data_IF_715011768311
#
_entry.id   IF_715011768311
#
_cell.length_a   1.000
_cell.length_b   1.000
_cell.length_c   1.000
_cell.angle_alpha   90.00
_cell.angle_beta   90.00
_cell.angle_gamma   90.00
#
_symmetry.space_group_name_H-M   'P 1'
#
loop_
_entity.id
_entity.type
_entity.pdbx_description
1 polymer ?
#
# COMPACT_ATOMS: atom_id res chain seq x y z
N UNK A 1 -3.22 3.94 -24.42
CA UNK A 1 -2.11 4.50 -24.95
C UNK A 1 -1.07 5.79 -24.13
N UNK A 2 -1.41 6.78 -24.20
CA UNK A 2 -0.19 8.25 -23.37
C UNK A 2 -0.40 7.50 -21.88
N UNK A 3 -1.44 7.03 -21.59
CA UNK A 3 -1.13 6.41 -19.70
C UNK A 3 -0.53 4.97 -19.26
N UNK A 4 -0.65 4.35 -20.25
CA UNK A 4 0.16 3.08 -20.09
C UNK A 4 1.41 3.36 -20.15
N UNK A 5 1.63 3.86 -20.39
CA UNK A 5 3.84 4.00 -20.25
C UNK A 5 3.60 4.47 -19.00
N UNK A 6 2.93 5.18 -18.26
CA UNK A 6 3.49 5.14 -16.81
C UNK A 6 3.38 4.08 -16.44
N UNK A 7 1.97 3.59 -16.16
CA UNK A 7 2.62 1.92 -15.11
C UNK A 7 3.52 1.04 -15.98
N UNK A 8 4.21 1.43 -17.15
CA UNK A 8 5.10 0.17 -17.71
C UNK A 8 6.71 1.34 -17.14
N UNK A 9 6.77 2.03 -17.13
CA UNK A 9 8.07 2.97 -16.31
C UNK A 9 7.94 2.38 -14.96
N UNK A 10 6.84 2.36 -14.03
CA UNK A 10 6.66 2.09 -12.33
C UNK A 10 7.30 0.61 -12.30
N UNK A 11 6.80 0.29 -13.44
CA UNK A 11 7.20 -1.55 -13.38
C UNK A 11 8.36 -1.63 -13.75
N UNK A 12 8.96 -0.88 -14.64
CA UNK A 12 10.33 -1.06 -15.24
C UNK A 12 11.41 -0.37 -13.50
N UNK A 13 11.18 0.48 -13.45
CA UNK A 13 12.02 1.09 -12.13
C UNK A 13 11.35 0.83 -10.73
N UNK A 14 10.56 -0.37 -10.82
CA UNK A 14 10.28 -1.29 -9.48
C UNK A 14 11.48 -2.31 -9.51
N UNK A 15 11.54 -3.19 -10.75
CA UNK A 15 12.15 -4.38 -11.01
C UNK A 15 13.72 -3.64 -10.88
N UNK A 16 14.19 -2.51 -11.59
CA UNK A 16 15.39 -1.98 -11.54
C UNK A 16 15.67 -1.97 -10.00
N UNK A 17 14.95 -1.08 -8.77
CA UNK A 17 15.20 -1.02 -7.68
C UNK A 17 15.68 -2.16 -7.09
N UNK A 18 14.69 -3.55 -7.21
CA UNK A 18 14.92 -4.82 -6.68
C UNK A 18 16.97 -5.11 -7.28
N UNK A 19 16.89 -5.11 -8.50
CA UNK A 19 18.14 -5.18 -8.86
C UNK A 19 19.27 -4.41 -8.10
N UNK A 20 19.05 -3.68 -7.93
CA UNK A 20 20.23 -2.46 -7.29
C UNK A 20 19.70 -2.96 -5.73
N UNK A 21 19.14 -3.09 -4.88
CA UNK A 21 18.78 -4.09 -3.76
C UNK A 21 19.48 -5.87 -3.71
N UNK A 22 19.16 -6.25 -4.47
CA UNK A 22 19.97 -7.43 -4.41
C UNK A 22 21.79 -7.16 -4.65
N UNK A 23 22.33 -6.13 -5.49
CA UNK A 23 23.82 -5.54 -5.73
C UNK A 23 24.03 -4.61 -4.55
N UNK A 24 23.80 -4.31 -3.40
CA UNK A 24 23.50 -3.75 -2.54
C UNK A 24 24.07 -2.37 -2.30
N UNK A 25 23.14 -1.77 -3.54
CA UNK A 25 22.95 -0.43 -3.30
C UNK A 25 21.99 0.58 -3.48
N UNK A 26 21.76 0.22 -2.22
CA UNK A 26 20.50 1.20 -1.20
C UNK A 26 20.03 2.31 -1.98
N UNK A 27 20.78 3.31 -2.06
CA UNK A 27 20.54 4.66 -2.38
C UNK A 27 20.16 4.71 -4.06
N UNK A 28 20.64 3.62 -4.93
CA UNK A 28 20.38 3.67 -6.08
C UNK A 28 18.55 3.22 -6.23
N UNK A 29 18.82 1.94 -5.98
CA UNK A 29 17.56 1.13 -4.93
C UNK A 29 16.14 1.98 -4.77
N UNK A 30 16.57 2.99 -4.21
CA UNK A 30 15.86 4.37 -3.24
C UNK A 30 14.89 4.81 -4.39
N UNK A 31 16.18 5.63 -5.42
CA UNK A 31 15.86 6.38 -6.30
C UNK A 31 15.21 5.97 -7.47
N UNK A 32 15.42 4.91 -7.65
CA UNK A 32 14.43 3.86 -8.41
C UNK A 32 12.90 3.54 -7.87
N UNK A 33 13.38 3.45 -6.75
CA UNK A 33 11.40 3.25 -5.94
C UNK A 33 10.83 4.46 -5.89
N UNK A 34 11.58 5.68 -5.66
CA UNK A 34 10.84 7.01 -5.66
C UNK A 34 10.46 7.13 -7.23
N UNK A 35 11.09 7.09 -8.56
CA UNK A 35 10.41 7.45 -9.72
C UNK A 35 9.19 6.38 -10.11
N UNK A 36 9.57 5.02 -9.36
CA UNK A 36 8.25 3.97 -9.71
C UNK A 36 7.21 4.49 -8.95
N UNK A 37 6.88 4.83 -7.75
CA UNK A 37 5.80 5.58 -7.07
C UNK A 37 5.43 6.89 -7.84
N UNK A 38 6.33 7.93 -8.54
CA UNK A 38 5.97 8.77 -8.90
C UNK A 38 4.86 8.44 -10.30
N UNK A 39 5.92 6.99 -10.94
CA UNK A 39 4.94 6.75 -12.31
C UNK A 39 3.88 6.13 -11.94
N UNK A 40 4.03 5.20 -10.52
CA UNK A 40 2.58 4.44 -10.79
C UNK A 40 1.12 5.53 -9.81
N UNK A 41 1.59 6.86 -8.81
CA UNK A 41 0.35 7.90 -8.62
C UNK A 41 -0.07 8.88 -10.09
N UNK A 42 0.97 8.82 -11.14
CA UNK A 42 0.71 9.67 -12.65
C UNK A 42 -0.03 8.21 -13.37
N UNK A 43 0.22 7.24 -13.52
CA UNK A 43 -0.88 6.29 -13.74
C UNK A 43 -1.91 6.10 -13.35
N UNK A 44 -2.81 6.10 -11.80
CA UNK A 44 -3.74 6.17 -11.40
C UNK A 44 -4.28 7.48 -11.13
N UNK A 45 -3.74 8.66 -11.13
CA UNK A 45 -4.24 9.71 -11.35
C UNK A 45 -5.17 9.90 -12.60
N UNK A 46 -3.96 9.43 -13.38
CA UNK A 46 -4.61 9.43 -15.10
C UNK A 46 -5.46 8.50 -15.64
N UNK A 47 -5.47 7.50 -15.36
CA UNK A 47 -6.73 5.94 -15.66
C UNK A 47 -7.48 6.58 -15.67
N UNK A 48 -8.47 6.02 -16.42
CA UNK A 48 -9.74 5.99 -16.38
C UNK A 48 -10.55 4.81 -16.47
N UNK A 49 -9.30 3.48 -16.01
CA UNK A 49 -9.63 2.01 -15.78
C UNK A 49 -11.01 1.73 -14.92
N UNK A 50 -12.00 1.31 -15.71
CA UNK A 50 -13.20 0.51 -14.75
C UNK A 50 -12.57 -0.22 -13.63
N UNK A 51 -10.98 -0.89 -13.35
CA UNK A 51 -10.93 -1.47 -12.33
C UNK A 51 -9.22 -1.23 -11.99
N UNK A 52 -8.87 -0.20 -11.46
CA UNK A 52 -7.50 0.19 -10.64
C UNK A 52 -7.51 -0.34 -9.78
N UNK A 53 -7.86 -1.73 -8.97
CA UNK A 53 -7.38 -2.50 -8.10
C UNK A 53 -5.84 -3.33 -8.29
N UNK A 54 -6.00 -3.93 -9.22
CA UNK A 54 -4.29 -3.97 -10.01
C UNK A 54 -3.12 -3.36 -9.53
N UNK A 55 -3.40 -1.91 -10.03
CA UNK A 55 -2.26 -0.94 -9.83
C UNK A 55 -2.35 -0.21 -8.55
N UNK A 56 -3.54 -0.04 -7.32
CA UNK A 56 -2.82 0.14 -6.62
C UNK A 56 -2.48 -1.00 -5.60
N UNK A 57 -2.81 -2.47 -5.90
CA UNK A 57 -1.87 -3.24 -5.40
C UNK A 57 -0.40 -3.27 -5.67
N UNK A 58 -0.02 -3.11 -6.99
CA UNK A 58 1.21 -3.22 -7.25
C UNK A 58 1.69 -1.85 -6.50
N UNK A 59 1.45 -0.29 -6.87
CA UNK A 59 1.43 0.70 -6.00
C UNK A 59 1.95 0.70 -4.45
N UNK A 60 1.15 0.06 -3.71
CA UNK A 60 1.38 -0.78 -2.59
C UNK A 60 2.49 -1.50 -1.99
N UNK A 61 2.30 -2.59 -2.83
CA UNK A 61 3.54 -3.55 -2.85
C UNK A 61 5.00 -2.59 -2.83
N UNK A 62 5.03 -1.87 -3.83
CA UNK A 62 6.12 -1.30 -4.10
C UNK A 62 6.53 0.08 -3.02
N UNK A 63 5.77 0.76 -2.87
CA UNK A 63 5.57 1.53 -1.17
C UNK A 63 5.77 1.06 -0.04
N UNK A 64 5.30 -0.66 0.67
CA UNK A 64 6.12 -1.35 1.07
C UNK A 64 7.39 -1.41 0.97
N UNK A 65 7.79 -2.23 0.03
CA UNK A 65 9.22 -2.21 -0.30
C UNK A 65 10.09 -1.41 0.40
N UNK A 66 10.03 -0.23 -0.27
CA UNK A 66 10.74 1.40 -0.38
C UNK A 66 10.78 1.80 1.10
N UNK A 67 9.45 1.52 1.71
CA UNK A 67 9.25 1.98 3.26
C UNK A 67 10.91 0.93 4.25
N UNK A 68 10.08 -0.55 3.73
CA UNK A 68 11.18 -1.37 4.28
C UNK A 68 12.73 -1.11 4.05
N UNK A 69 13.33 -0.67 2.71
CA UNK A 69 14.56 -0.46 2.63
C UNK A 69 15.12 1.53 2.97
N UNK A 70 14.11 1.90 3.26
CA UNK A 70 14.36 3.26 3.77
C UNK A 70 14.72 3.33 5.50
N UNK A 71 14.00 2.44 6.25
CA UNK A 71 13.71 2.11 7.80
C UNK A 71 14.91 1.85 8.54
N UNK A 72 16.00 1.69 7.79
CA UNK A 72 17.25 1.64 8.79
C UNK A 72 17.98 3.29 8.27
N UNK A 73 18.00 3.53 7.01
CA UNK A 73 18.21 4.70 6.18
C UNK A 73 17.76 6.18 7.64
N UNK A 74 16.04 6.23 7.22
CA UNK A 74 15.66 7.29 8.14
C UNK A 74 14.49 7.18 8.34
N UNK A 75 13.41 7.91 9.45
CA UNK A 75 12.55 7.14 9.82
C UNK A 75 11.30 8.04 8.54
N UNK A 76 11.57 9.09 8.61
CA UNK A 76 10.44 10.02 7.88
C UNK A 76 10.36 9.48 7.06
N UNK A 77 11.13 8.95 5.91
CA UNK A 77 11.01 8.56 4.76
C UNK A 77 10.05 7.24 4.50
N UNK A 78 10.45 6.58 5.33
CA UNK A 78 9.84 5.11 5.74
C UNK A 78 8.66 5.45 6.06
N UNK A 79 8.46 6.14 6.89
CA UNK A 79 6.75 6.62 7.00
C UNK A 79 6.31 6.76 5.86
N UNK A 80 6.67 7.94 5.64
CA UNK A 80 5.72 8.44 4.22
C UNK A 80 5.87 7.56 3.21
N UNK A 81 6.31 6.46 2.83
CA UNK A 81 6.17 5.43 1.85
C UNK A 81 5.23 4.63 2.48
N UNK A 82 5.20 4.18 3.49
CA UNK A 82 4.46 3.21 4.46
C UNK A 82 3.06 3.81 4.74
N UNK A 83 2.81 5.12 4.46
CA UNK A 83 1.86 5.93 4.48
C UNK A 83 1.05 5.66 2.62
N UNK A 84 2.17 5.74 1.80
CA UNK A 84 1.27 5.65 0.39
C UNK A 84 1.22 4.36 0.44
N UNK A 85 1.80 3.08 0.95
CA UNK A 85 1.49 1.72 1.04
C UNK A 85 0.06 1.81 1.42
N UNK A 86 -0.27 2.16 2.93
CA UNK A 86 -1.69 1.92 3.69
C UNK A 86 -2.56 2.53 2.43
N UNK A 87 -2.19 3.43 2.32
CA UNK A 87 -3.34 4.19 0.77
C UNK A 87 -3.77 3.58 -0.21
N UNK A 88 -2.33 3.01 -0.92
CA UNK A 88 -3.18 2.20 -2.39
C UNK A 88 -3.47 0.30 -1.71
N UNK A 89 -2.88 -0.11 -0.69
CA UNK A 89 -3.62 -1.54 -0.53
C UNK A 89 -4.81 -1.37 0.42
N UNK A 90 -5.25 -0.18 0.66
CA UNK A 90 -6.64 0.37 1.57
C UNK A 90 -7.62 0.21 -0.20
N UNK A 91 -7.31 0.55 -1.18
CA UNK A 91 -7.93 1.18 -2.22
C UNK A 91 -7.79 -0.19 -2.94
N UNK A 92 -7.47 -1.06 -3.24
CA UNK A 92 -6.98 -2.73 -3.87
C UNK A 92 -7.89 -3.43 -3.09
N UNK A 93 -8.26 -3.49 -1.68
CA UNK A 93 -8.52 -4.32 -0.94
C UNK A 93 -10.52 -4.13 -1.15
N UNK A 94 -10.74 -5.17 -1.73
CA UNK A 94 -12.45 -5.67 -2.06
C UNK A 94 -13.38 -5.33 -0.67
N UNK A 95 -12.65 -5.53 0.47
CA UNK A 95 -13.45 -5.16 1.96
C UNK A 95 -13.67 -4.09 2.28
N UNK A 96 -12.78 -2.78 1.79
CA UNK A 96 -12.35 -1.47 2.26
C UNK A 96 -11.54 -1.48 3.80
N UNK A 97 -10.95 -2.98 4.02
CA UNK A 97 -10.43 -3.14 5.47
C UNK A 97 -11.64 -3.08 6.30
N UNK A 98 -12.63 -4.05 6.03
CA UNK A 98 -13.75 -4.32 7.40
C UNK A 98 -13.83 -5.92 7.14
N UNK A 99 -13.65 -5.93 8.37
CA UNK A 99 -13.80 -7.90 8.76
C UNK A 99 -14.99 -8.11 8.80
N UNK A 100 -16.05 -7.35 8.99
CA UNK A 100 -17.24 -8.04 8.24
C UNK A 100 -17.23 -8.43 6.90
N UNK A 101 -16.52 -7.70 6.54
CA UNK A 101 -17.13 -7.88 4.55
C UNK A 101 -16.01 -8.98 4.25
N UNK A 102 -14.93 -9.44 4.61
CA UNK A 102 -14.35 -10.29 4.35
C UNK A 102 -14.28 -11.48 3.32
N UNK A 103 -15.45 -12.00 4.25
CA UNK A 103 -15.72 -13.35 3.69
C UNK A 103 -16.65 -13.66 2.68
N UNK A 104 -17.68 -12.66 2.61
CA UNK A 104 -18.30 -11.72 1.37
C UNK A 104 -17.15 -11.13 -0.09
N UNK A 105 -16.41 -10.36 0.88
CA UNK A 105 -15.62 -10.28 -0.40
C UNK A 105 -14.32 -11.34 -1.59
N UNK A 106 -14.10 -12.80 -0.47
CA UNK A 106 -13.73 -13.88 -0.97
C UNK A 106 -14.56 -14.59 -1.75
N UNK A 107 -15.60 -14.48 -1.92
CA UNK A 107 -16.48 -15.68 -2.48
C UNK A 107 -16.93 -14.55 -3.37
N UNK A 108 -17.32 -13.27 -3.63
CA UNK A 108 -17.64 -12.28 -4.47
C UNK A 108 -16.44 -11.96 -5.58
N UNK A 109 -15.09 -11.86 -5.24
CA UNK A 109 -14.36 -11.44 -6.01
C UNK A 109 -13.66 -12.41 -7.17
N UNK A 110 -13.89 -13.65 -6.64
CA UNK A 110 -13.26 -14.77 -7.94
C UNK A 110 -14.43 -14.97 -8.59
N UNK A 111 -15.07 -14.04 -9.34
CA UNK A 111 -16.17 -13.50 -10.37
C UNK A 111 -15.13 -13.30 -11.67
N UNK A 112 -14.20 -12.24 -11.10
CA UNK A 112 -13.48 -11.77 -12.75
C UNK A 112 -12.04 -11.82 -12.21
N UNK A 113 -11.27 -12.69 -12.78
CA UNK A 113 -10.09 -12.58 -12.48
C UNK A 113 -9.84 -11.25 -12.92
N UNK A 114 -8.66 -11.01 -11.71
CA UNK A 114 -7.88 -10.17 -11.43
C UNK A 114 -6.50 -10.30 -11.87
N UNK A 115 -5.29 -9.94 -12.54
CA UNK A 115 -3.81 -10.18 -12.36
C UNK A 115 -3.01 -9.27 -11.89
N UNK A 116 -2.10 -9.62 -11.15
CA UNK A 116 -0.71 -8.73 -11.19
C UNK A 116 -0.49 -8.18 -12.03
N UNK A 117 0.01 -6.65 -11.69
CA UNK A 117 1.01 -6.19 -12.87
C UNK A 117 2.48 -6.50 -12.67
N UNK A 118 2.83 -6.84 -13.77
CA UNK A 118 4.37 -7.67 -14.31
C UNK A 118 5.02 -6.93 -15.29
N UNK A 119 5.92 -6.71 -15.30
CA UNK A 119 6.75 -6.17 -16.11
C UNK A 119 6.70 -7.52 -17.55
N UNK A 120 6.17 -7.36 -18.94
CA UNK A 120 6.14 -7.79 -19.76
C UNK A 120 4.90 -8.64 -20.00
N UNK A 121 4.30 -9.15 -19.06
CA UNK A 121 2.82 -10.15 -18.92
C UNK A 121 2.09 -10.00 -17.61
N UNK A 122 1.25 -10.86 -18.14
CA UNK A 122 0.36 -10.82 -17.04
C UNK A 122 0.47 -11.51 -16.02
N UNK A 123 0.85 -10.70 -14.86
CA UNK A 123 0.94 -11.90 -13.54
C UNK A 123 0.38 -12.95 -12.99
N UNK A 124 0.50 -13.27 -12.17
CA UNK A 124 -0.38 -14.44 -11.60
C UNK A 124 -1.55 -13.64 -10.99
N UNK A 125 -2.67 -14.81 -10.78
CA UNK A 125 -4.18 -13.70 -10.63
C UNK A 125 -4.16 -13.40 -9.25
N UNK A 126 -4.49 -12.14 -9.20
CA UNK A 126 -4.74 -11.60 -8.44
C UNK A 126 -6.23 -11.80 -7.19
N UNK A 127 -6.20 -12.55 -6.40
CA UNK A 127 -7.26 -12.37 -6.08
C UNK A 127 -7.98 -11.91 -4.71
N UNK A 128 -8.71 -11.95 -3.97
CA UNK A 128 -9.51 -11.26 -3.59
C UNK A 128 -8.81 -11.38 -1.95
N UNK A 129 -8.15 -12.09 -1.73
CA UNK A 129 -7.83 -12.69 -0.21
C UNK A 129 -6.05 -12.18 -0.27
N UNK A 130 -4.92 -11.97 -1.30
CA UNK A 130 -3.66 -11.12 -1.62
C UNK A 130 -3.75 -10.03 -1.51
N UNK A 131 -5.27 -9.24 -2.35
CA UNK A 131 -5.46 -8.35 -1.68
C UNK A 131 -5.79 -7.24 -0.56
N UNK A 132 -6.55 -8.36 0.22
CA UNK A 132 -6.77 -8.37 1.32
C UNK A 132 -5.59 -8.38 2.62
N UNK A 133 -4.48 -9.20 2.08
CA UNK A 133 -3.93 -9.73 3.24
C UNK A 133 -2.42 -8.59 2.78
N UNK A 134 -2.35 -7.84 1.58
CA UNK A 134 -1.59 -6.66 1.62
C UNK A 134 -2.30 -5.82 2.10
N UNK A 135 -3.08 -5.53 1.89
CA UNK A 135 -3.56 -4.35 3.00
C UNK A 135 -3.67 -4.86 4.74
N UNK A 136 -3.73 -5.83 4.77
CA UNK A 136 -3.10 -6.44 5.91
C UNK A 136 -1.78 -5.98 6.88
N UNK A 137 -0.86 -6.13 5.67
CA UNK A 137 0.29 -6.21 5.60
C UNK A 137 1.18 -4.61 5.84
N UNK A 138 0.32 -3.91 5.26
CA UNK A 138 0.91 -2.32 4.63
C UNK A 138 0.43 -1.41 6.03
N UNK A 139 -0.89 -1.97 6.89
CA UNK A 139 -1.21 -1.90 8.03
C UNK A 139 0.03 -2.37 9.29
N UNK A 140 0.31 -3.08 9.34
CA UNK A 140 1.26 -3.73 9.95
C UNK A 140 2.71 -3.34 9.73
N UNK A 141 3.37 -3.22 8.88
CA UNK A 141 4.19 -2.30 8.11
C UNK A 141 4.10 -0.58 9.29
N UNK A 142 3.27 -0.22 8.53
CA UNK A 142 2.71 1.30 9.50
C UNK A 142 2.86 1.16 10.71
N UNK A 143 2.30 0.16 11.74
CA UNK A 143 2.38 0.10 12.84
C UNK A 143 3.88 -0.44 13.33
N UNK A 144 4.85 -0.78 13.09
CA UNK A 144 6.17 -1.13 13.30
C UNK A 144 7.00 0.02 12.70
N UNK A 145 7.00 0.98 12.15
CA UNK A 145 7.24 2.37 11.57
C UNK A 145 7.15 3.35 12.90
N UNK A 146 5.43 3.60 13.03
CA UNK A 146 5.10 4.55 14.01
C UNK A 146 5.45 4.11 15.72
N UNK A 147 6.24 5.66 16.47
CA UNK A 147 6.90 5.14 17.83
C UNK A 147 8.04 5.59 17.41
N UNK A 148 8.97 5.37 16.57
CA UNK A 148 10.32 4.88 16.36
C UNK A 148 11.14 6.06 16.55
N UNK A 149 10.98 7.25 16.23
CA UNK A 149 11.59 8.79 16.57
C UNK A 149 10.42 10.03 16.96
N UNK A 150 11.06 11.05 16.65
CA UNK A 150 10.17 12.46 17.58
C UNK A 150 9.03 12.39 16.43
N UNK A 151 7.99 12.65 17.39
CA UNK A 151 6.97 12.29 16.56
C UNK A 151 6.33 13.95 15.83
N UNK A 152 5.91 13.33 14.08
CA UNK A 152 5.26 14.51 13.97
C UNK A 152 4.31 14.78 14.71
N UNK A 153 3.45 15.89 14.57
CA UNK A 153 1.97 16.17 14.80
C UNK A 153 1.15 15.11 14.98
N UNK A 154 0.69 14.58 15.86
CA UNK A 154 -0.26 13.29 15.97
C UNK A 154 -1.53 13.66 14.69
N UNK A 155 -2.06 12.33 14.43
CA UNK A 155 -2.92 12.15 12.75
C UNK A 155 -4.09 13.13 13.17
N UNK A 156 -4.39 14.13 13.71
CA UNK A 156 -5.59 15.77 13.74
C UNK A 156 -5.45 16.20 12.45
N UNK A 157 -4.11 16.49 11.45
CA UNK A 157 -4.38 16.75 10.66
C UNK A 157 -3.91 15.91 9.14
N UNK A 158 -3.91 14.49 9.20
CA UNK A 158 -4.02 13.65 8.13
C UNK A 158 -4.63 13.49 7.89
N UNK A 159 -4.62 13.34 6.18
CA UNK A 159 -5.61 12.51 5.48
C UNK A 159 -6.55 11.38 5.91
N UNK A 160 -7.89 11.24 5.83
CA UNK A 160 -8.48 10.33 5.79
C UNK A 160 -8.59 9.52 4.75
N UNK A 161 -8.26 7.79 4.34
CA UNK A 161 -9.01 7.38 2.90
C UNK A 161 -10.07 7.83 2.64
N UNK A 162 -10.43 8.01 2.01
CA UNK A 162 -11.77 8.20 1.32
C UNK A 162 -12.29 9.53 1.00
N UNK A 163 -11.95 10.36 2.44
CA UNK A 163 -12.21 11.69 2.63
C UNK A 163 -12.16 12.56 1.44
N UNK A 164 -12.70 13.92 1.40
CA UNK A 164 -12.66 14.84 -0.14
C UNK A 164 -12.83 14.74 -1.38
N UNK A 165 -11.82 14.99 -2.29
CA UNK A 165 -12.23 14.17 -3.47
C UNK A 165 -11.44 13.41 -3.81
N UNK A 166 -12.20 12.87 -4.82
CA UNK A 166 -11.91 11.07 -5.01
C UNK A 166 -10.63 11.23 -5.61
N UNK A 167 -9.81 10.19 -5.61
CA UNK A 167 -8.32 10.12 -6.30
C UNK A 167 -8.95 9.78 -8.12
N UNK A 168 -7.79 10.06 -8.26
CA UNK A 168 -7.47 10.18 -9.92
C UNK A 168 -7.74 11.14 -10.81
N UNK A 169 -8.79 11.14 -12.43
CA UNK A 169 -8.80 12.31 -13.18
C UNK A 169 -9.77 13.70 -12.53
N UNK A 170 -8.89 14.89 -12.01
CA UNK A 170 -9.64 15.72 -10.94
C UNK A 170 -9.10 17.01 -10.81
N UNK A 171 -9.17 17.94 -10.27
CA UNK A 171 -8.85 19.00 -10.21
C UNK A 171 -7.65 19.23 -9.47
N UNK A 172 -7.32 18.40 -8.40
CA UNK A 172 -6.48 17.91 -7.62
C UNK A 172 -5.01 17.85 -8.33
N UNK A 173 -4.01 18.76 -7.97
CA UNK A 173 -2.24 18.65 -8.69
C UNK A 173 -2.24 17.38 -8.43
N UNK A 174 -1.00 16.70 -9.05
CA UNK A 174 -0.21 15.92 -8.98
C UNK A 174 0.79 15.86 -7.41
N UNK A 175 1.20 17.23 -6.91
CA UNK A 175 2.02 17.41 -5.96
C UNK A 175 0.99 17.11 -4.70
N UNK A 176 -0.37 17.70 -4.67
CA UNK A 176 -1.31 17.84 -3.38
C UNK A 176 -2.00 16.21 -3.38
N UNK A 177 -1.73 15.39 -4.66
CA UNK A 177 -2.41 13.85 -4.82
C UNK A 177 -0.60 13.00 -3.70
N UNK A 178 -0.06 13.44 -4.09
CA UNK A 178 1.69 12.92 -3.43
C UNK A 178 1.26 13.03 -2.06
N UNK A 179 1.06 14.23 -1.52
CA UNK A 179 1.50 14.86 -0.68
C UNK A 179 -0.14 14.34 0.55
N UNK A 180 -1.27 14.04 -0.02
CA UNK A 180 -2.29 13.43 0.46
C UNK A 180 -1.70 11.89 1.14
N UNK A 181 -1.39 10.72 -0.17
CA UNK A 181 -0.76 9.90 0.25
C UNK A 181 -0.17 9.27 1.25
N UNK A 182 1.32 10.38 1.45
CA UNK A 182 1.70 10.29 2.37
C UNK A 182 1.81 10.86 3.75
N UNK A 183 0.26 11.24 3.76
CA UNK A 183 -0.22 12.00 4.95
C UNK A 183 -1.47 10.70 5.47
N UNK A 184 -1.84 9.55 4.39
CA UNK A 184 -2.76 9.08 4.78
C UNK A 184 -3.08 8.13 6.36
N UNK A 185 -4.18 7.90 6.62
CA UNK A 185 -4.59 7.48 7.74
C UNK A 185 -5.76 6.70 7.00
N UNK A 186 -5.67 5.69 7.72
CA UNK A 186 -7.49 4.82 7.80
C UNK A 186 -8.20 5.58 8.68
N UNK A 187 -9.75 5.43 8.14
CA UNK A 187 -10.62 6.65 8.74
C UNK A 187 -10.69 5.90 10.20
N UNK A 188 -10.66 4.73 10.67
CA UNK A 188 -10.66 4.12 12.00
C UNK A 188 -9.44 4.60 12.67
N UNK A 189 -8.61 5.38 12.32
CA UNK A 189 -7.43 6.11 13.15
C UNK A 189 -7.65 7.42 13.01
N UNK A 190 -8.41 8.38 12.50
CA UNK A 190 -8.67 9.62 12.51
C UNK A 190 -8.57 10.35 13.70
N UNK A 191 -7.92 11.39 13.58
CA UNK A 191 -7.73 11.49 14.97
C UNK A 191 -7.08 11.38 16.13
N UNK A 192 -6.66 9.66 15.95
CA UNK A 192 -5.54 9.39 17.02
C UNK A 192 -4.35 9.89 17.24
N UNK A 193 -3.47 9.79 18.67
CA UNK A 193 -2.25 10.53 18.20
C UNK A 193 -1.27 9.35 17.69
N UNK A 194 0.07 9.04 17.64
CA UNK A 194 0.84 8.26 17.30
C UNK A 194 0.53 6.75 17.64
N UNK A 195 0.62 6.88 18.73
CA UNK A 195 0.97 5.48 20.08
C UNK A 195 -0.75 5.03 19.38
N UNK A 196 -1.30 5.40 19.65
CA UNK A 196 -3.24 5.22 19.16
C UNK A 196 -3.68 4.90 17.78
N UNK A 197 -2.74 5.15 17.03
CA UNK A 197 -2.84 4.89 15.70
C UNK A 197 -1.73 3.65 15.02
N UNK A 198 -0.73 3.38 16.29
CA UNK A 198 0.36 2.18 16.06
C UNK A 198 -1.03 1.15 16.35
N UNK A 199 -1.67 1.22 17.84
CA UNK A 199 -2.08 0.19 18.41
C UNK A 199 -3.33 -0.29 17.42
N UNK A 200 -4.24 0.59 16.89
CA UNK A 200 -4.98 0.14 16.22
C UNK A 200 -4.98 -0.17 14.60
N UNK A 201 -3.61 0.12 14.25
CA UNK A 201 -3.69 -0.23 13.37
C UNK A 201 -2.64 -1.77 12.95
N UNK A 202 -2.33 -2.15 14.16
CA UNK A 202 -1.85 -3.77 14.48
C UNK A 202 -2.69 -4.07 15.15
N UNK A 203 -3.90 -4.16 15.67
CA UNK A 203 -5.70 -4.60 16.05
C UNK A 203 -6.03 -5.07 14.81
N UNK A 204 -5.91 -4.33 13.87
CA UNK A 204 -6.63 -4.17 12.57
C UNK A 204 -6.31 -5.45 12.02
N UNK A 205 -4.40 -5.00 11.50
CA UNK A 205 -4.25 -6.26 10.50
C UNK A 205 -4.18 -7.72 11.39
N UNK A 206 -4.14 -7.86 12.76
CA UNK A 206 -4.63 -9.07 13.45
C UNK A 206 -5.66 -9.76 12.57
N UNK A 207 -6.96 -8.88 13.52
CA UNK A 207 -8.10 -9.09 12.81
C UNK A 207 -8.51 -9.29 11.14
N UNK A 208 -7.76 -8.73 10.78
CA UNK A 208 -7.85 -9.54 8.97
C UNK A 208 -6.90 -10.70 8.75
N UNK A 209 -6.23 -10.90 9.04
CA UNK A 209 -5.90 -12.08 9.30
C UNK A 209 -5.99 -13.03 9.88
N UNK A 210 -6.52 -13.18 11.14
CA UNK A 210 -7.53 -14.11 11.48
C UNK A 210 -8.70 -14.37 10.52
N UNK A 211 -9.00 -13.27 10.68
CA UNK A 211 -10.44 -13.76 9.21
C UNK A 211 -10.05 -14.15 8.03
N UNK A 212 -9.22 -13.97 7.52
CA UNK A 212 -8.54 -14.67 6.08
C UNK A 212 -8.30 -16.08 6.47
N UNK A 213 -7.44 -16.41 7.74
CA UNK A 213 -7.65 -17.62 8.22
C UNK A 213 -8.46 -18.43 8.28
N UNK A 214 -9.67 -17.74 8.79
CA UNK A 214 -11.01 -18.55 9.03
C UNK A 214 -11.86 -18.55 7.57
N UNK A 215 -11.71 -17.63 6.95
CA UNK A 215 -12.48 -17.90 5.46
C UNK A 215 -12.03 -18.73 4.21
N UNK A 216 -10.58 -18.65 4.28
CA UNK A 216 -9.87 -19.08 3.33
C UNK A 216 -8.65 -20.07 3.88
N UNK A 217 -8.65 -21.14 4.79
CA UNK A 217 -8.07 -21.77 5.11
C UNK A 217 -6.86 -22.27 4.23
N UNK A 218 -6.61 -22.39 3.19
CA UNK A 218 -6.19 -22.84 2.39
C UNK A 218 -5.20 -21.77 1.48
N UNK A 219 -5.12 -20.27 2.05
CA UNK A 219 -4.54 -19.18 1.67
C UNK A 219 -3.30 -18.83 2.53
N UNK A 220 -2.00 -19.19 1.79
CA UNK A 220 -1.34 -18.77 2.48
C UNK A 220 -0.68 -17.31 1.73
N UNK A 221 -0.58 -16.52 2.76
CA UNK A 221 -0.57 -14.93 3.22
C UNK A 221 1.03 -14.96 3.12
N UNK A 222 1.91 -16.38 3.16
CA UNK A 222 3.38 -15.77 3.36
C UNK A 222 3.57 -15.49 5.09
N UNK A 223 4.98 -15.23 5.47
CA UNK A 223 5.52 -15.00 6.22
C UNK A 223 5.04 -13.51 6.81
N UNK A 224 4.64 -13.22 7.77
CA UNK A 224 4.07 -12.03 8.80
C UNK A 224 5.58 -12.10 9.20
N UNK A 225 6.30 -10.03 8.89
CA UNK A 225 7.34 -9.49 9.50
C UNK A 225 7.27 -10.09 10.97
N UNK A 226 7.78 -10.23 11.54
CA UNK A 226 8.13 -10.49 13.26
C UNK A 226 8.44 -8.82 13.75
N UNK A 227 7.24 -8.53 14.36
CA UNK A 227 6.68 -7.58 15.06
C UNK A 227 7.90 -7.63 16.56
N UNK A 228 8.70 -6.86 16.29
CA UNK A 228 10.60 -6.72 17.40
C UNK A 228 8.97 -6.28 18.24
N UNK A 229 9.04 -6.96 19.24
CA UNK A 229 8.62 -6.56 20.72
C UNK A 229 9.50 -5.41 21.69
N UNK A 230 9.44 -4.36 20.89
CA UNK A 230 10.38 -3.12 21.64
C UNK A 230 9.47 -1.96 22.76
#
# INVERSE_FOLDING_TARGET
MAVDRYLRKALEFWEQGRRYEDEDRLLLASRSYTRGLGSFLSYVKLARTPEPAPAYYAFGALAGEHARLLAGAGARGAVDSARMALAASHLADPSGGQVPLIGRAVRDGRRLPLHQLTPGSRGPVLTPETRIAGAADARDLLASLLGTGTTRRGARELWPIGSGPQLGPGPVGYWKEKQRLTQAVLPSCAGLDEIGERRRLAMEADAIHAELGRVAPGFDAGRRPVRDAR
#
